data_IF_701114367125
#
_entry.id   IF_701114367125
#
_cell.length_a   1.000
_cell.length_b   1.000
_cell.length_c   1.000
_cell.angle_alpha   90.00
_cell.angle_beta   90.00
_cell.angle_gamma   90.00
#
_symmetry.space_group_name_H-M   'P 1'
#
loop_
_entity.id
_entity.type
_entity.pdbx_description
1 polymer ?
#
# COMPACT_ATOMS: atom_id res chain seq x y z
N UNK A 1 -7.58 -13.77 7.33
CA UNK A 1 -6.32 -13.40 6.70
C UNK A 1 -6.90 -12.65 5.60
N UNK A 2 -6.76 -11.04 5.44
CA UNK A 2 -7.72 -10.13 4.46
C UNK A 2 -7.41 -10.57 2.94
N UNK A 3 -8.13 -11.49 1.98
CA UNK A 3 -7.63 -11.32 0.76
C UNK A 3 -7.24 -10.04 0.01
N UNK A 4 -8.07 -9.18 0.08
CA UNK A 4 -8.31 -7.85 -0.08
C UNK A 4 -6.73 -7.14 0.12
N UNK A 5 -6.43 -7.45 1.55
CA UNK A 5 -4.69 -6.89 1.97
C UNK A 5 -3.75 -7.31 0.66
N UNK A 6 -4.31 -8.53 0.47
CA UNK A 6 -3.15 -9.47 -0.47
C UNK A 6 -2.78 -8.80 -1.71
N UNK A 7 -4.73 -8.69 -2.28
CA UNK A 7 -4.63 -8.25 -3.79
C UNK A 7 -4.12 -7.02 -3.56
N UNK A 8 -4.23 -5.85 -2.80
CA UNK A 8 -3.62 -4.83 -2.63
C UNK A 8 -1.97 -4.81 -2.68
N UNK A 9 -1.36 -5.61 -2.02
CA UNK A 9 -0.31 -5.64 -1.69
C UNK A 9 0.58 -6.36 -3.50
N UNK A 10 -0.12 -7.47 -4.11
CA UNK A 10 0.54 -7.92 -5.09
C UNK A 10 0.01 -6.94 -6.21
N UNK A 11 -0.39 -5.96 -6.34
CA UNK A 11 -1.02 -4.71 -7.23
C UNK A 11 0.38 -3.80 -6.88
N UNK A 12 0.34 -3.74 -5.86
CA UNK A 12 1.64 -2.72 -5.50
C UNK A 12 2.39 -2.50 -5.50
N UNK A 13 3.33 -3.79 -5.58
CA UNK A 13 4.44 -4.84 -5.67
C UNK A 13 4.81 -4.83 -6.92
N UNK A 14 5.32 -4.40 -7.31
CA UNK A 14 5.87 -4.25 -9.12
C UNK A 14 6.85 -5.65 -9.67
N UNK A 15 8.14 -6.00 -8.30
CA UNK A 15 8.67 -6.96 -8.87
C UNK A 15 8.84 -8.24 -8.02
N UNK A 16 7.65 -7.94 -7.36
CA UNK A 16 6.93 -9.55 -6.78
C UNK A 16 8.49 -9.79 -5.55
N UNK A 17 9.05 -9.13 -4.95
CA UNK A 17 9.94 -9.62 -3.86
C UNK A 17 9.25 -9.73 -2.52
N UNK A 18 7.56 -9.11 -2.54
CA UNK A 18 7.07 -10.06 -0.94
C UNK A 18 7.78 -8.64 -0.48
N UNK A 19 7.88 -7.27 -0.36
CA UNK A 19 7.90 -6.21 0.03
C UNK A 19 7.60 -5.20 -0.57
N UNK A 20 7.09 -3.71 0.09
CA UNK A 20 6.62 -2.33 -1.17
C UNK A 20 7.58 -2.00 -0.67
N UNK A 21 8.39 -1.14 -1.87
CA UNK A 21 9.22 0.09 -1.62
C UNK A 21 8.31 1.00 -1.53
N UNK A 22 8.97 2.23 -1.30
CA UNK A 22 8.45 3.65 -1.47
C UNK A 22 8.28 3.89 -2.51
N UNK A 23 9.20 3.89 -3.51
CA UNK A 23 9.03 3.87 -5.04
C UNK A 23 7.95 3.15 -5.67
N UNK A 24 7.93 1.62 -5.21
CA UNK A 24 6.65 0.94 -6.43
C UNK A 24 5.45 1.03 -5.52
N UNK A 25 5.36 2.15 -4.77
CA UNK A 25 4.21 2.38 -4.09
C UNK A 25 4.04 3.87 -4.33
N UNK A 26 4.97 4.15 -4.92
CA UNK A 26 4.50 6.15 -5.56
C UNK A 26 4.58 5.48 -7.05
N UNK A 27 4.84 4.47 -8.03
CA UNK A 27 5.07 4.14 -9.37
C UNK A 27 3.53 3.42 -9.51
N UNK A 28 3.27 2.14 -8.57
CA UNK A 28 1.84 1.76 -8.99
C UNK A 28 0.54 2.61 -8.27
N UNK A 29 0.89 3.28 -7.18
CA UNK A 29 -0.13 4.57 -7.42
C UNK A 29 -0.37 5.55 -8.35
N UNK A 30 0.55 5.85 -9.08
CA UNK A 30 0.33 6.95 -10.30
C UNK A 30 0.30 5.94 -11.50
N UNK A 31 0.16 4.38 -11.57
CA UNK A 31 -0.39 3.79 -12.61
C UNK A 31 -1.23 3.09 -12.66
N UNK A 32 -1.59 2.05 -11.46
CA UNK A 32 -2.99 1.84 -11.06
C UNK A 32 -3.75 2.71 -10.09
N UNK A 33 -3.46 3.86 -9.22
CA UNK A 33 -3.82 4.11 -8.50
C UNK A 33 -5.35 4.39 -8.81
N UNK A 34 -5.85 5.16 -10.03
CA UNK A 34 -7.33 5.58 -10.51
C UNK A 34 -8.00 4.15 -10.86
N UNK A 35 -7.01 2.85 -11.37
CA UNK A 35 -8.21 1.72 -11.55
C UNK A 35 -8.50 1.19 -9.93
N UNK A 36 -7.54 0.91 -8.86
CA UNK A 36 -7.65 0.59 -7.75
C UNK A 36 -8.94 1.37 -6.86
N UNK A 37 -8.57 2.82 -7.21
CA UNK A 37 -9.82 3.41 -6.51
C UNK A 37 -11.23 3.36 -7.04
N UNK A 38 -11.18 3.40 -8.43
CA UNK A 38 -11.82 3.81 -8.93
C UNK A 38 -12.71 1.66 -8.63
N UNK A 39 -12.29 1.12 -8.45
CA UNK A 39 -12.27 -0.43 -8.22
C UNK A 39 -13.06 -0.57 -6.70
N UNK A 40 -12.90 0.58 -5.64
CA UNK A 40 -13.15 0.75 -4.83
C UNK A 40 -11.87 -0.32 -3.59
N UNK A 41 -10.58 -0.91 -4.26
CA UNK A 41 -9.98 -1.69 -3.53
C UNK A 41 -8.77 -0.73 -2.87
N UNK A 42 -8.37 0.75 -3.22
CA UNK A 42 -7.66 1.29 -2.27
C UNK A 42 -8.67 2.58 -1.61
N UNK A 43 -8.49 2.60 -0.87
CA UNK A 43 -9.22 4.01 -0.13
C UNK A 43 -8.51 5.39 -0.63
N UNK A 44 -9.31 6.29 -0.93
CA UNK A 44 -8.75 7.50 -1.56
C UNK A 44 -7.16 8.21 -1.27
N UNK A 45 -6.93 7.84 0.09
CA UNK A 45 -5.53 8.11 0.68
C UNK A 45 -4.77 7.58 -0.61
N UNK A 46 -4.61 6.02 -1.60
CA UNK A 46 -3.95 5.46 -2.37
C UNK A 46 -3.87 6.46 -3.15
N UNK A 47 -4.80 7.44 -3.70
CA UNK A 47 -4.84 8.49 -5.03
C UNK A 47 -4.25 9.92 -4.60
N UNK A 48 -3.35 9.74 -3.14
CA UNK A 48 -2.66 11.09 -2.83
C UNK A 48 -1.29 11.40 -3.57
N UNK A 49 -1.23 12.49 -3.10
CA UNK A 49 0.63 13.44 -4.23
C UNK A 49 1.53 11.99 -3.17
N UNK A 50 2.56 12.23 -3.78
CA UNK A 50 4.18 11.51 -3.11
C UNK A 50 4.22 11.43 -1.67
N UNK A 51 4.02 12.51 -1.42
CA UNK A 51 4.02 13.06 0.22
C UNK A 51 2.93 12.42 0.91
N UNK A 52 2.12 12.54 0.37
CA UNK A 52 0.88 11.56 1.05
C UNK A 52 1.31 9.82 1.48
N UNK A 53 1.50 9.62 -0.05
CA UNK A 53 2.15 7.87 -0.11
C UNK A 53 3.49 8.04 0.97
N UNK A 54 4.10 9.12 1.08
CA UNK A 54 5.30 9.39 2.31
C UNK A 54 4.49 9.46 3.58
N UNK A 55 4.05 10.19 3.93
CA UNK A 55 3.77 10.13 5.46
C UNK A 55 2.69 8.55 6.17
N UNK A 56 1.80 8.14 4.83
CA UNK A 56 1.57 6.73 5.11
C UNK A 56 2.55 5.87 5.28
N UNK A 57 3.60 5.61 4.27
CA UNK A 57 4.42 4.95 4.59
C UNK A 57 5.19 4.80 5.65
N UNK A 58 5.76 5.68 6.02
CA UNK A 58 6.41 6.09 7.25
C UNK A 58 5.28 5.46 8.99
N UNK A 59 3.87 5.89 8.49
CA UNK A 59 3.00 5.21 9.12
C UNK A 59 2.99 3.84 9.22
N UNK A 60 2.93 3.44 8.30
CA UNK A 60 3.01 1.76 8.01
C UNK A 60 4.35 1.21 8.33
N UNK A 61 5.22 1.67 8.45
CA UNK A 61 6.73 1.03 8.72
C UNK A 61 6.74 1.24 9.81
N UNK A 62 6.50 0.41 10.60
CA UNK A 62 7.02 0.37 12.16
C UNK A 62 8.36 -0.03 12.62
N UNK A 63 9.27 -0.80 11.83
CA UNK A 63 10.15 -1.33 12.06
C UNK A 63 11.44 -0.24 11.53
N UNK A 64 10.96 0.68 10.84
CA UNK A 64 11.87 1.89 10.32
C UNK A 64 12.91 1.24 9.11
N UNK A 65 12.59 0.39 8.42
CA UNK A 65 13.68 -0.29 7.54
C UNK A 65 13.31 -0.09 6.14
N UNK A 66 12.00 1.26 5.90
CA UNK A 66 11.96 2.08 4.51
C UNK A 66 11.49 1.16 3.40
N UNK A 67 10.91 -0.19 4.24
CA UNK A 67 10.20 -1.24 3.06
C UNK A 67 8.73 -1.38 3.72
N UNK A 68 7.95 -2.22 3.36
CA UNK A 68 6.11 -2.68 4.11
C UNK A 68 6.51 -3.84 3.77
N UNK A 69 6.64 -5.02 4.49
CA UNK A 69 6.18 -6.30 4.97
C UNK A 69 4.76 -6.93 4.39
N UNK A 70 4.37 -7.42 3.95
CA UNK A 70 3.12 -8.11 3.89
C UNK A 70 2.29 -7.95 4.77
N UNK A 71 2.88 -8.16 6.96
CA UNK A 71 2.19 -8.22 7.56
C UNK A 71 2.14 -6.77 8.22
N UNK A 72 3.11 -5.71 7.91
CA UNK A 72 2.67 -4.38 7.93
C UNK A 72 1.84 -3.71 7.40
N UNK A 73 1.83 -4.06 6.24
CA UNK A 73 0.58 -3.29 5.60
C UNK A 73 -0.62 -4.27 5.90
N UNK A 74 -0.79 -5.40 5.78
CA UNK A 74 -2.32 -6.45 6.63
C UNK A 74 -2.43 -5.58 7.90
N UNK A 75 -1.64 -5.54 8.61
CA UNK A 75 -2.14 -4.68 10.16
C UNK A 75 -1.97 -3.28 9.76
N UNK A 76 -1.60 -3.07 9.37
CA UNK A 76 -2.11 -1.77 9.19
C UNK A 76 -3.60 -1.09 8.31
N UNK A 77 -4.11 -1.79 7.14
CA UNK A 77 -4.67 -1.98 6.25
C UNK A 77 -5.74 -2.25 7.28
N UNK A 78 -5.76 -3.65 8.29
CA UNK A 78 -6.53 -4.16 9.37
C UNK A 78 -7.11 -3.14 10.00
N UNK A 79 -5.95 -2.16 10.54
CA UNK A 79 -6.23 -0.99 11.55
C UNK A 79 -6.93 -0.03 11.40
N UNK A 80 -7.26 0.24 10.15
CA UNK A 80 -7.57 1.75 9.58
C UNK A 80 -8.92 1.33 9.02
N UNK A 81 -9.18 0.22 8.43
CA UNK A 81 -10.51 0.24 7.26
C UNK A 81 -11.24 -1.20 7.99
N UNK A 82 -10.78 -2.03 8.95
CA UNK A 82 -11.06 -2.79 9.40
C UNK A 82 -11.78 -4.47 8.60
N UNK A 83 -10.53 -4.54 8.19
CA UNK A 83 -10.77 -5.87 7.09
C UNK A 83 -10.60 -7.14 7.81
#
# INVERSE_FOLDING_TARGET
MSDKARTLFDALDLDRDGTLTRTEVINALRSKGPTLAARGVIPFWGVGTDDDASALFDEADMNGDRVLSFEEFATLVNRRFGW
#
